data_IF_787922727178
#
_entry.id   IF_787922727178
#
_cell.length_a   1.000
_cell.length_b   1.000
_cell.length_c   1.000
_cell.angle_alpha   90.00
_cell.angle_beta   90.00
_cell.angle_gamma   90.00
#
_symmetry.space_group_name_H-M   'P 1'
#
loop_
_entity.id
_entity.type
_entity.pdbx_description
1 polymer ?
#
# COMPACT_ATOMS: atom_id res chain seq x y z
N UNK A 1 -21.94 -3.75 -2.72
CA UNK A 1 -21.62 -2.92 -2.49
C UNK A 1 -19.65 -3.53 -2.95
N UNK A 2 -18.77 -3.57 -4.22
CA UNK A 2 -17.67 -3.90 -4.30
C UNK A 2 -16.76 -3.76 -3.71
N UNK A 3 -15.73 -4.23 -2.32
CA UNK A 3 -14.80 -3.98 -1.98
C UNK A 3 -13.90 -3.35 -3.37
N UNK A 4 -13.60 -1.90 -3.11
CA UNK A 4 -12.40 -1.38 -3.97
C UNK A 4 -10.91 -1.36 -3.22
N UNK A 5 -10.00 -1.51 -3.61
CA UNK A 5 -8.73 -1.77 -3.48
C UNK A 5 -7.65 -0.40 -4.49
N UNK A 6 -7.19 0.54 -3.89
CA UNK A 6 -6.39 1.30 -4.96
C UNK A 6 -5.12 1.33 -4.89
N UNK A 7 -3.88 1.09 -5.13
CA UNK A 7 -2.88 0.36 -5.45
C UNK A 7 -2.10 1.75 -4.98
N UNK A 8 -1.22 2.02 -3.65
CA UNK A 8 -0.71 3.17 -3.21
C UNK A 8 0.76 3.01 -3.03
N UNK A 9 1.83 1.86 -3.47
CA UNK A 9 2.61 1.64 -3.71
C UNK A 9 2.88 0.54 -4.03
N UNK A 10 3.34 0.78 -5.27
CA UNK A 10 3.74 -0.57 -6.57
C UNK A 10 4.81 -1.45 -6.38
N UNK A 11 4.58 -2.83 -6.72
CA UNK A 11 5.60 -3.82 -6.37
C UNK A 11 6.83 -3.45 -6.06
N UNK A 12 7.78 -3.82 -5.05
CA UNK A 12 9.02 -3.05 -4.47
C UNK A 12 9.47 -3.93 -3.35
N UNK A 13 11.06 -3.84 -3.48
CA UNK A 13 11.31 -4.64 -2.23
C UNK A 13 10.67 -4.19 -0.70
N UNK A 14 10.58 -5.47 -0.12
CA UNK A 14 9.73 -5.00 1.01
C UNK A 14 10.55 -3.52 1.72
N UNK A 15 11.85 -3.38 2.27
CA UNK A 15 11.85 -2.15 3.04
C UNK A 15 11.65 -0.96 2.45
N UNK A 16 11.41 -0.48 0.70
CA UNK A 16 11.26 0.35 -0.07
C UNK A 16 10.02 0.68 0.41
N UNK A 17 9.35 -0.74 -0.04
CA UNK A 17 7.57 -0.62 -0.09
C UNK A 17 7.06 0.02 1.58
N UNK A 18 7.91 -0.47 2.84
CA UNK A 18 7.08 -0.35 3.78
C UNK A 18 7.57 1.73 4.33
N UNK A 19 8.99 1.69 3.48
CA UNK A 19 8.75 3.28 3.53
C UNK A 19 7.94 3.86 2.65
N UNK A 20 7.71 3.63 1.68
CA UNK A 20 6.85 4.27 0.79
C UNK A 20 5.75 4.18 0.89
N UNK A 21 4.97 2.82 1.70
CA UNK A 21 3.62 3.49 2.69
C UNK A 21 3.93 4.07 3.83
N UNK A 22 4.52 4.49 4.85
CA UNK A 22 5.17 5.27 5.45
C UNK A 22 5.19 6.58 5.04
N UNK A 23 5.53 7.32 3.83
CA UNK A 23 5.52 8.16 3.48
C UNK A 23 4.08 8.66 3.07
N UNK A 24 3.96 7.89 2.02
CA UNK A 24 2.28 8.36 1.65
C UNK A 24 1.07 8.34 3.01
N UNK A 25 1.30 7.67 4.32
CA UNK A 25 1.01 7.47 4.88
C UNK A 25 0.84 9.23 5.58
N UNK A 26 2.12 9.51 5.77
CA UNK A 26 2.59 10.91 6.57
C UNK A 26 1.81 12.23 5.70
N UNK A 27 2.07 12.14 4.32
CA UNK A 27 1.15 12.77 3.06
C UNK A 27 -0.07 12.80 3.49
N UNK A 28 -0.84 11.81 3.47
CA UNK A 28 -2.39 12.07 3.37
C UNK A 28 -2.65 12.49 4.89
N UNK A 29 -2.05 12.34 6.14
CA UNK A 29 -2.20 12.76 7.42
C UNK A 29 -1.89 14.23 7.43
N UNK A 30 -1.10 14.69 6.98
CA UNK A 30 -0.93 16.00 5.97
C UNK A 30 -2.17 17.13 5.12
N UNK A 31 -2.61 16.12 4.36
CA UNK A 31 -4.11 16.26 3.46
C UNK A 31 -5.08 16.34 4.65
N UNK A 32 -5.21 16.01 5.95
CA UNK A 32 -6.33 15.61 6.80
C UNK A 32 -7.12 14.47 6.26
N UNK A 33 -6.50 13.61 5.83
CA UNK A 33 -6.99 12.20 5.73
C UNK A 33 -6.39 10.91 6.50
N UNK A 34 -7.36 10.94 7.47
CA UNK A 34 -6.85 9.36 8.10
C UNK A 34 -7.33 8.60 7.82
N UNK A 35 -6.04 7.42 7.49
CA UNK A 35 -6.24 5.89 7.18
C UNK A 35 -6.01 5.41 7.76
N UNK A 36 -7.25 4.33 8.36
CA UNK A 36 -6.68 3.35 9.42
C UNK A 36 -5.45 2.36 8.69
N UNK A 37 -4.56 1.64 9.42
CA UNK A 37 -3.98 0.93 9.34
C UNK A 37 -4.36 -0.31 8.64
N UNK A 38 -6.08 -0.88 9.38
CA UNK A 38 -6.74 -1.76 8.91
C UNK A 38 -7.31 -1.75 8.11
N UNK A 39 -7.02 -1.13 6.96
CA UNK A 39 -7.80 -0.29 5.51
C UNK A 39 -6.32 -0.59 4.69
N UNK A 40 -5.36 -1.07 5.02
CA UNK A 40 -4.11 -1.08 4.41
C UNK A 40 -4.01 -2.54 3.67
N UNK A 41 -3.82 -2.97 2.90
CA UNK A 41 -3.35 -4.55 2.06
C UNK A 41 -2.33 -4.76 1.99
N UNK A 42 -1.29 -5.46 2.63
CA UNK A 42 0.06 -5.95 1.81
C UNK A 42 -0.32 -7.15 0.70
N UNK A 43 -0.23 -7.23 -0.31
CA UNK A 43 0.08 -8.42 -1.31
C UNK A 43 1.75 -8.35 -1.69
N UNK A 44 1.91 -9.72 -1.38
CA UNK A 44 3.45 -10.34 -1.81
C UNK A 44 3.46 -10.71 -3.23
N UNK A 45 4.08 -10.43 -3.84
CA UNK A 45 3.95 -10.78 -5.46
C UNK A 45 5.59 -11.18 -5.73
N UNK A 46 5.94 -12.17 -6.36
CA UNK A 46 6.77 -13.01 -6.92
C UNK A 46 7.45 -12.26 -8.73
N UNK A 47 8.83 -11.40 -8.15
CA UNK A 47 9.11 -11.48 -10.06
C UNK A 47 9.42 -12.79 -10.70
N UNK A 48 10.04 -12.75 -11.87
CA UNK A 48 10.54 -13.56 -12.31
C UNK A 48 11.42 -13.92 -12.31
N UNK A 49 12.38 -13.55 -11.88
CA UNK A 49 13.73 -13.87 -11.46
C UNK A 49 13.32 -14.65 -9.23
N UNK A 50 12.14 -14.79 -9.00
CA UNK A 50 11.64 -14.89 -7.77
C UNK A 50 11.88 -14.25 -6.41
N UNK A 51 12.15 -12.92 -6.73
CA UNK A 51 12.10 -12.19 -5.77
C UNK A 51 11.16 -11.55 -5.28
N UNK A 52 10.97 -11.40 -4.19
CA UNK A 52 9.82 -10.91 -3.50
C UNK A 52 9.51 -9.34 -3.32
N UNK A 53 8.39 -8.99 -4.11
CA UNK A 53 8.44 -7.81 -4.16
C UNK A 53 7.18 -7.64 -3.35
N UNK A 54 6.78 -6.40 -2.96
CA UNK A 54 5.32 -6.68 -2.19
C UNK A 54 4.83 -4.98 -2.04
N UNK A 55 3.60 -4.74 -2.51
CA UNK A 55 3.25 -3.45 -2.54
C UNK A 55 1.80 -3.44 -1.44
N UNK A 56 1.78 -2.42 -1.90
CA UNK A 56 0.58 -1.92 -0.41
C UNK A 56 -1.00 -1.51 -1.25
N UNK A 57 -1.97 -1.52 -1.12
CA UNK A 57 -3.04 -1.11 -1.49
C UNK A 57 -3.94 -0.46 -0.45
N UNK A 58 -4.94 0.45 -0.41
CA UNK A 58 -5.56 0.64 0.75
C UNK A 58 -7.17 0.71 0.33
N UNK A 59 -8.31 0.17 1.38
CA UNK A 59 -9.15 0.13 0.73
C UNK A 59 -10.11 1.60 0.86
N UNK A 60 -10.83 1.50 -0.64
CA UNK A 60 -11.70 3.03 -0.79
C UNK A 60 -13.38 2.57 -0.83
N UNK A 61 -13.73 3.32 -0.04
CA UNK A 61 -15.31 2.59 -0.19
C UNK A 61 -15.76 4.33 -0.29
N UNK A 62 -16.43 4.03 -2.00
CA UNK A 62 -17.29 5.07 -2.93
C UNK A 62 -18.62 4.95 -2.29
#
# INVERSE_FOLDING_TARGET
>A
MSEQWKVVVEPMPLSEAEKALNDWIECQRQLGRAYDVDEVRRDTIYSRDREELVRFAVRVND
#
